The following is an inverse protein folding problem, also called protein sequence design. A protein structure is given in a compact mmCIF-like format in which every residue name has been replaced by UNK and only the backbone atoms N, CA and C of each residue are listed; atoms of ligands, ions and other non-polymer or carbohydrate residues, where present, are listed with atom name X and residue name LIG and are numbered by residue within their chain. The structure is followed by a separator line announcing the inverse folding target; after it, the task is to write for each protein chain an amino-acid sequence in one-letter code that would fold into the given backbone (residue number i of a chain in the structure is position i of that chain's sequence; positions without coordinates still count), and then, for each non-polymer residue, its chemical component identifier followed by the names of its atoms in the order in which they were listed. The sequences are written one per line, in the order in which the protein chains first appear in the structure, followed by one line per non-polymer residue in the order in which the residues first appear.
data_IF_194712967856
#
_entry.id   IF_194712967856
#
_cell.length_a   1.000
_cell.length_b   1.000
_cell.length_c   1.000
_cell.angle_alpha   90.00
_cell.angle_beta   90.00
_cell.angle_gamma   90.00
#
_symmetry.space_group_name_H-M   'P 1'
#
loop_
_entity.id
_entity.type
_entity.pdbx_description
1 polymer ?
#
# COMPACT_ATOMS: atom_id res chain seq x y z
N UNK A 1 -22.30 27.31 7.49
CA UNK A 1 -22.07 25.80 6.72
C UNK A 1 -20.82 25.61 6.80
N UNK A 2 -20.32 25.64 7.40
CA UNK A 2 -18.64 25.00 7.11
C UNK A 2 -18.27 24.01 8.54
N UNK A 3 -19.17 23.57 9.11
CA UNK A 3 -18.32 23.11 10.04
C UNK A 3 -18.53 21.27 10.24
N UNK A 4 -18.83 21.07 8.62
CA UNK A 4 -18.53 19.16 8.67
C UNK A 4 -18.18 19.07 7.01
N UNK A 5 -17.10 18.58 7.17
CA UNK A 5 -16.13 17.82 5.97
C UNK A 5 -16.99 16.40 5.92
N UNK A 6 -16.79 15.76 4.25
CA UNK A 6 -17.49 14.98 4.06
C UNK A 6 -15.90 13.78 4.83
N UNK A 7 -16.91 12.62 5.23
CA UNK A 7 -16.05 11.79 5.86
C UNK A 7 -15.67 12.00 7.43
N UNK A 8 -16.22 13.42 8.11
CA UNK A 8 -16.17 13.82 9.48
C UNK A 8 -17.25 12.69 10.31
N UNK A 9 -16.75 12.77 11.46
CA UNK A 9 -17.51 11.77 12.60
C UNK A 9 -18.73 12.16 12.48
N UNK A 10 -20.22 11.53 12.28
CA UNK A 10 -21.20 12.35 12.06
C UNK A 10 -22.14 11.70 14.15
N UNK A 11 -23.29 11.48 14.03
CA UNK A 11 -23.79 10.96 15.38
C UNK A 11 -23.40 9.65 16.01
N UNK A 12 -23.49 9.50 17.31
CA UNK A 12 -23.61 8.25 17.70
C UNK A 12 -25.02 8.15 18.35
N UNK A 13 -25.59 6.45 17.97
CA UNK A 13 -26.54 6.26 18.49
C UNK A 13 -26.73 4.49 19.60
N UNK A 14 -26.94 5.25 20.94
CA UNK A 14 -27.45 4.39 21.40
C UNK A 14 -28.70 3.67 21.61
N UNK A 15 -28.62 2.27 21.59
CA UNK A 15 -30.37 1.71 21.51
C UNK A 15 -29.95 0.82 22.62
N UNK A 16 -31.09 0.53 23.51
CA UNK A 16 -31.54 0.15 24.36
C UNK A 16 -31.55 -1.51 24.08
N UNK A 17 -31.23 -2.34 24.34
CA UNK A 17 -31.58 -4.17 23.68
C UNK A 17 -32.10 -5.16 25.27
N UNK A 18 -33.48 -5.58 24.69
CA UNK A 18 -33.88 -7.08 25.30
C UNK A 18 -32.81 -7.70 25.45
N UNK A 19 -32.52 -8.89 26.41
CA UNK A 19 -31.42 -10.04 26.55
C UNK A 19 -31.53 -10.48 25.01
N UNK A 20 -32.60 -11.07 24.57
CA UNK A 20 -32.98 -11.91 23.50
C UNK A 20 -32.40 -10.88 22.12
N UNK A 21 -32.24 -9.71 22.01
CA UNK A 21 -31.96 -9.11 21.34
C UNK A 21 -30.64 -9.05 21.19
N UNK A 22 -30.20 -8.70 22.25
CA UNK A 22 -28.78 -9.22 22.03
C UNK A 22 -28.05 -10.11 22.14
N UNK A 23 -28.82 -11.23 22.62
CA UNK A 23 -27.91 -12.49 21.99
C UNK A 23 -28.26 -12.89 20.45
N UNK A 24 -29.11 -12.68 19.84
CA UNK A 24 -29.52 -12.38 18.68
C UNK A 24 -28.81 -11.27 17.74
N UNK A 25 -28.77 -10.14 17.87
CA UNK A 25 -27.72 -9.20 17.52
C UNK A 25 -26.28 -9.39 17.48
N UNK A 26 -25.64 -10.44 18.45
CA UNK A 26 -24.23 -10.77 18.67
C UNK A 26 -24.07 -11.77 17.26
N UNK A 27 -25.00 -12.70 17.16
CA UNK A 27 -24.57 -13.82 16.21
C UNK A 27 -25.03 -13.38 14.64
N UNK A 28 -25.81 -12.23 14.83
CA UNK A 28 -26.17 -11.69 13.51
C UNK A 28 -24.62 -10.71 13.39
N UNK A 29 -23.99 -9.85 14.35
CA UNK A 29 -23.05 -9.29 14.04
C UNK A 29 -21.53 -10.25 13.68
N UNK A 30 -21.72 -11.63 14.27
CA UNK A 30 -20.68 -12.17 13.51
C UNK A 30 -20.56 -12.75 12.36
N UNK A 31 -22.08 -12.55 11.81
CA UNK A 31 -22.33 -12.96 10.07
C UNK A 31 -22.23 -11.78 9.67
N UNK A 32 -21.77 -10.65 10.15
CA UNK A 32 -20.96 -9.27 9.61
C UNK A 32 -22.32 -8.29 8.99
N UNK A 33 -23.60 -8.91 9.85
CA UNK A 33 -25.16 -7.87 9.54
C UNK A 33 -25.41 -6.72 10.25
N UNK A 34 -24.69 -6.48 11.48
CA UNK A 34 -25.01 -5.86 12.32
C UNK A 34 -23.22 -4.39 12.51
N UNK A 35 -23.57 -3.53 12.38
CA UNK A 35 -23.12 -2.59 12.30
C UNK A 35 -22.79 -1.62 13.35
N UNK A 36 -22.02 -1.54 14.02
CA UNK A 36 -21.87 -1.10 15.44
C UNK A 36 -21.07 -2.15 16.72
N UNK A 37 -20.80 -1.89 18.15
CA UNK A 37 -20.86 -2.58 18.89
C UNK A 37 -22.04 -2.89 19.12
N UNK A 38 -22.29 -4.28 19.77
CA UNK A 38 -23.37 -4.90 21.07
C UNK A 38 -22.78 -4.89 22.12
N UNK A 39 -22.76 -4.51 22.93
CA UNK A 39 -22.16 -4.84 24.54
C UNK A 39 -23.13 -5.02 25.90
N UNK A 40 -22.96 -5.36 26.78
CA UNK A 40 -23.42 -5.33 28.07
C UNK A 40 -22.55 -4.44 28.87
N UNK A 41 -23.09 -3.74 29.76
CA UNK A 41 -22.77 -2.74 30.83
C UNK A 41 -22.39 -3.22 31.84
N UNK A 42 -21.69 -2.64 32.85
CA UNK A 42 -21.27 -2.74 34.64
C UNK A 42 -22.78 -3.11 35.18
N UNK A 43 -23.84 -2.75 34.53
CA UNK A 43 -25.42 -2.42 35.62
C UNK A 43 -25.96 -3.70 35.30
N UNK A 44 -25.57 -4.22 33.79
CA UNK A 44 -26.34 -5.21 33.23
C UNK A 44 -27.10 -5.67 32.25
N UNK A 45 -27.50 -3.94 31.83
CA UNK A 45 -28.20 -3.71 30.92
C UNK A 45 -27.52 -3.99 29.61
N UNK A 46 -28.39 -4.27 28.48
CA UNK A 46 -27.77 -4.32 26.95
C UNK A 46 -27.71 -3.16 25.99
N UNK A 47 -27.23 -3.20 25.53
CA UNK A 47 -27.07 -2.09 24.48
C UNK A 47 -26.24 -1.98 22.67
N UNK A 48 -26.91 -1.47 21.79
CA UNK A 48 -26.17 -1.38 20.49
C UNK A 48 -26.30 -0.10 20.55
N UNK A 49 -24.40 0.69 20.06
CA UNK A 49 -23.47 1.53 19.61
C UNK A 49 -23.30 1.59 18.18
N UNK A 50 -23.82 2.09 18.03
CA UNK A 50 -23.57 2.97 16.17
C UNK A 50 -23.39 4.17 16.20
N UNK A 51 -21.90 3.89 15.19
CA UNK A 51 -21.17 5.23 14.94
C UNK A 51 -21.66 5.83 13.09
N UNK A 52 -21.90 7.08 12.82
CA UNK A 52 -22.13 7.68 11.71
C UNK A 52 -21.17 8.28 11.15
N UNK A 53 -21.05 8.37 9.63
CA UNK A 53 -20.32 9.43 9.27
C UNK A 53 -20.97 10.03 8.55
N UNK A 54 -20.66 11.71 8.54
CA UNK A 54 -21.30 13.27 7.71
C UNK A 54 -21.02 12.65 6.44
N UNK A 55 -21.88 12.37 5.13
CA UNK A 55 -21.91 12.33 3.87
C UNK A 55 -21.90 13.21 3.01
N UNK A 56 -21.06 14.19 2.49
CA UNK A 56 -21.63 14.86 1.06
C UNK A 56 -21.57 14.45 -0.31
N UNK A 57 -22.81 14.25 -0.69
CA UNK A 57 -22.91 13.83 -2.38
C UNK A 57 -23.20 15.47 -3.26
N UNK A 58 -22.55 15.08 -4.39
CA UNK A 58 -23.11 15.67 -5.08
C UNK A 58 -24.08 15.05 -6.27
N UNK A 59 -24.94 15.71 -6.25
CA UNK A 59 -26.18 15.22 -7.19
C UNK A 59 -25.60 15.38 -8.81
N UNK A 60 -25.75 14.37 -8.88
CA UNK A 60 -25.70 14.29 -10.92
C UNK A 60 -26.95 13.39 -11.69
N UNK A 61 -27.11 13.50 -12.66
CA UNK A 61 -27.80 12.90 -13.34
C UNK A 61 -27.87 11.69 -14.05
N UNK A 62 -26.78 11.43 -13.93
CA UNK A 62 -26.00 9.84 -14.05
C UNK A 62 -26.29 8.78 -12.48
N UNK A 63 -26.70 8.16 -12.28
CA UNK A 63 -26.62 6.82 -10.80
C UNK A 63 -25.66 5.86 -10.77
N UNK A 64 -24.84 6.63 -9.92
CA UNK A 64 -23.53 6.13 -9.37
C UNK A 64 -23.36 5.00 -8.15
N UNK A 65 -23.44 4.10 -8.04
CA UNK A 65 -22.90 3.32 -6.99
C UNK A 65 -21.02 3.53 -6.43
N UNK A 66 -21.29 3.80 -4.73
CA UNK A 66 -20.22 3.76 -4.15
C UNK A 66 -20.59 2.53 -3.08
N UNK A 67 -18.92 1.83 -3.15
CA UNK A 67 -18.82 0.97 -1.39
C UNK A 67 -18.35 1.66 -0.98
N UNK A 68 -18.66 1.98 0.21
CA UNK A 68 -17.43 2.83 0.80
C UNK A 68 -17.59 1.49 2.20
N UNK A 69 -16.08 1.38 2.21
CA UNK A 69 -16.01 0.30 3.37
C UNK A 69 -15.10 1.25 4.46
N UNK A 70 -15.71 1.10 5.95
CA UNK A 70 -15.73 1.71 7.38
C UNK A 70 -14.88 0.79 7.79
N UNK A 71 -13.66 1.13 8.36
CA UNK A 71 -12.90 0.50 9.44
C UNK A 71 -13.26 1.02 10.87
N UNK A 72 -13.73 0.45 11.50
CA UNK A 72 -13.88 1.55 13.38
C UNK A 72 -13.04 0.40 13.71
N UNK A 73 -11.66 1.00 13.98
CA UNK A 73 -10.29 0.44 15.19
C UNK A 73 -10.90 1.00 16.67
N UNK A 74 -11.54 0.15 17.17
CA UNK A 74 -12.40 -0.29 18.26
C UNK A 74 -11.73 -1.59 18.78
N UNK A 75 -10.77 -1.06 20.16
CA UNK A 75 -10.23 -2.53 20.37
C UNK A 75 -11.21 -3.89 20.40
N UNK A 76 -10.08 -4.76 20.22
CA UNK A 76 -10.66 -6.50 20.55
C UNK A 76 -9.96 -6.85 19.50
N UNK A 77 -10.70 -8.19 18.51
CA UNK A 77 -9.82 -8.85 17.32
C UNK A 77 -9.22 -7.73 16.36
N UNK A 78 -9.92 -6.38 15.71
CA UNK A 78 -9.36 -5.40 15.02
C UNK A 78 -8.51 -4.45 15.77
N UNK A 79 -8.08 -4.60 16.86
CA UNK A 79 -7.18 -3.44 17.40
C UNK A 79 -5.69 -3.80 16.70
N UNK A 80 -5.41 -2.26 15.95
CA UNK A 80 -3.53 -2.56 16.45
C UNK A 80 -3.45 -3.30 16.93
N UNK A 81 -2.89 -4.01 16.96
CA UNK A 81 -2.16 -5.08 17.68
C UNK A 81 -0.79 -4.88 17.47
N UNK A 82 0.31 -4.27 18.77
CA UNK A 82 1.82 -4.50 18.32
C UNK A 82 2.17 -6.18 18.52
N UNK A 83 2.99 -6.24 17.04
CA UNK A 83 3.65 -7.49 16.77
C UNK A 83 4.82 -7.44 16.91
N UNK A 84 5.41 -6.36 17.44
CA UNK A 84 7.15 -6.29 17.75
C UNK A 84 7.74 -5.18 16.49
N UNK A 85 8.91 -5.82 16.00
CA UNK A 85 9.84 -5.23 15.33
C UNK A 85 9.20 -5.99 13.70
N UNK A 86 9.09 -4.70 12.53
CA UNK A 86 8.44 -5.32 11.38
C UNK A 86 9.82 -6.37 10.66
N UNK A 87 10.97 -6.04 10.95
CA UNK A 87 11.57 -6.99 10.75
C UNK A 87 11.95 -8.49 11.71
N UNK A 88 11.40 -8.39 12.34
CA UNK A 88 11.27 -9.69 13.23
C UNK A 88 10.36 -10.26 12.33
N UNK A 89 9.30 -9.71 12.00
CA UNK A 89 7.67 -10.81 11.37
C UNK A 89 8.03 -11.20 9.99
N UNK A 90 8.56 -10.48 9.28
CA UNK A 90 8.82 -10.55 7.97
C UNK A 90 10.06 -10.41 7.13
N UNK A 91 10.92 -10.70 8.06
CA UNK A 91 12.24 -10.73 7.99
C UNK A 91 12.91 -9.28 7.39
N UNK A 92 13.90 -8.81 5.93
CA UNK A 92 14.38 -8.07 5.65
C UNK A 92 15.53 -8.54 4.49
N UNK A 93 15.52 -7.87 3.50
CA UNK A 93 16.06 -7.40 2.48
C UNK A 93 17.69 -6.76 2.73
N UNK A 94 18.67 -7.26 2.14
CA UNK A 94 20.25 -6.92 2.53
C UNK A 94 20.12 -5.75 1.66
N UNK A 95 21.32 -4.78 1.89
CA UNK A 95 21.16 -3.12 1.41
C UNK A 95 22.36 -3.16 0.45
N UNK A 96 22.74 -3.00 -1.38
CA UNK A 96 23.89 -2.24 -1.72
C UNK A 96 24.05 -1.47 -2.25
N UNK A 97 25.26 -0.40 -2.39
CA UNK A 97 24.73 0.51 -2.96
C UNK A 97 26.39 0.60 -3.91
N UNK A 98 26.92 1.92 -4.49
CA UNK A 98 28.06 1.64 -5.19
C UNK A 98 28.64 -0.17 -6.47
N UNK A 99 27.27 -0.28 -6.47
CA UNK A 99 27.53 -1.47 -7.84
C UNK A 99 27.48 -0.87 -9.01
N UNK A 100 28.23 -1.89 -10.06
CA UNK A 100 28.26 -1.43 -11.68
C UNK A 100 26.33 -1.11 -12.07
N UNK A 101 26.10 0.07 -12.64
CA UNK A 101 25.08 0.59 -12.81
C UNK A 101 24.48 -0.46 -14.15
N UNK A 102 25.51 -0.13 -15.21
CA UNK A 102 24.96 -1.01 -16.07
C UNK A 102 24.77 -2.56 -16.08
N UNK A 103 24.40 -3.29 -16.85
CA UNK A 103 24.72 -4.56 -17.12
C UNK A 103 24.17 -5.96 -16.37
N UNK A 104 23.89 -5.48 -15.28
CA UNK A 104 23.98 -6.19 -13.77
C UNK A 104 22.30 -7.27 -14.10
N UNK A 105 22.23 -7.97 -14.02
CA UNK A 105 21.04 -8.61 -13.33
C UNK A 105 20.11 -8.67 -12.44
N UNK A 106 19.23 -8.52 -12.44
CA UNK A 106 18.34 -7.52 -11.34
C UNK A 106 17.01 -8.45 -11.47
N UNK A 107 16.32 -8.72 -9.87
CA UNK A 107 14.74 -9.01 -10.00
C UNK A 107 13.91 -7.67 -9.35
N UNK A 108 12.94 -7.40 -9.86
CA UNK A 108 12.47 -6.54 -9.14
C UNK A 108 10.94 -7.03 -8.86
N UNK A 109 10.29 -6.20 -7.94
CA UNK A 109 9.31 -6.14 -7.27
C UNK A 109 8.05 -5.06 -7.22
N UNK A 110 6.80 -5.33 -7.07
CA UNK A 110 5.60 -4.51 -6.99
C UNK A 110 4.19 -4.66 -7.45
N UNK A 111 3.69 -3.57 -7.17
CA UNK A 111 2.00 -3.81 -7.23
C UNK A 111 1.08 -3.02 -7.85
N UNK A 112 1.46 -3.39 -8.97
CA UNK A 112 0.70 -2.27 -10.24
C UNK A 112 -0.75 -2.51 -10.11
N UNK A 113 -1.16 -1.40 -10.30
CA UNK A 113 -2.77 -1.42 -10.38
C UNK A 113 -2.93 -0.19 -11.76
N UNK A 114 -2.66 0.64 -11.78
CA UNK A 114 -2.78 1.56 -12.88
C UNK A 114 -3.17 1.25 -14.31
N UNK A 115 -3.76 2.30 -15.43
CA UNK A 115 -3.88 1.84 -16.37
C UNK A 115 -2.31 1.94 -17.35
N UNK A 116 -2.14 1.22 -18.75
CA UNK A 116 -1.13 1.73 -19.18
C UNK A 116 -1.89 3.10 -20.23
N UNK A 117 -1.04 3.60 -20.74
CA UNK A 117 -1.86 5.15 -21.70
C UNK A 117 -2.67 5.04 -22.23
N UNK A 118 -2.80 4.00 -23.03
CA UNK A 118 -4.10 3.39 -24.07
C UNK A 118 -5.15 2.77 -23.12
N UNK A 119 -5.25 3.13 -22.10
CA UNK A 119 -6.27 2.55 -20.86
C UNK A 119 -6.28 1.56 -20.41
N UNK A 120 -5.35 0.12 -21.15
CA UNK A 120 -5.58 -1.32 -20.83
C UNK A 120 -5.37 -1.07 -18.96
N UNK A 121 -5.77 -2.22 -18.45
CA UNK A 121 -5.52 -2.42 -17.47
C UNK A 121 -5.37 -4.10 -16.88
N UNK A 122 -3.88 -4.07 -16.73
CA UNK A 122 -3.97 -5.67 -16.83
C UNK A 122 -3.48 -6.22 -15.51
N UNK A 123 -3.62 -5.03 -14.66
CA UNK A 123 -3.20 -5.60 -13.25
C UNK A 123 -4.13 -4.65 -12.33
N UNK A 124 -4.47 -5.73 -11.07
CA UNK A 124 -5.03 -4.65 -9.83
C UNK A 124 -4.70 -4.63 -8.77
N UNK A 125 -3.76 -4.42 -8.30
CA UNK A 125 -2.87 -3.92 -7.28
C UNK A 125 -2.90 -4.67 -6.16
N UNK A 126 -2.95 -6.15 -5.99
CA UNK A 126 -3.40 -7.09 -4.90
C UNK A 126 -2.12 -7.63 -5.39
N UNK A 127 -1.95 -8.56 -6.45
CA UNK A 127 -0.74 -9.65 -6.54
C UNK A 127 0.55 -9.15 -6.63
N UNK A 128 1.94 -9.58 -5.74
CA UNK A 128 2.94 -8.99 -6.10
C UNK A 128 3.56 -9.23 -8.07
N UNK A 129 3.65 -8.43 -8.56
CA UNK A 129 4.28 -8.67 -9.51
C UNK A 129 5.70 -8.56 -9.80
N UNK A 130 6.48 -9.12 -10.80
CA UNK A 130 8.02 -9.11 -10.87
C UNK A 130 8.55 -8.84 -11.90
N UNK A 131 9.70 -8.25 -12.52
CA UNK A 131 10.12 -8.19 -13.46
C UNK A 131 11.89 -8.79 -13.24
N UNK A 132 12.43 -9.45 -14.25
CA UNK A 132 13.65 -9.83 -14.44
C UNK A 132 14.85 -9.56 -15.29
N UNK A 133 15.70 -9.17 -15.35
CA UNK A 133 16.61 -8.96 -16.66
C UNK A 133 17.84 -8.20 -15.98
N UNK A 134 18.45 -8.08 -17.30
CA UNK A 134 19.60 -7.04 -17.28
C UNK A 134 19.50 -5.66 -17.19
N UNK A 135 20.28 -5.00 -16.42
CA UNK A 135 19.86 -3.25 -16.45
C UNK A 135 20.64 -2.57 -17.78
N UNK A 136 20.00 -1.58 -18.26
CA UNK A 136 20.61 -1.57 -19.74
C UNK A 136 22.11 -0.75 -19.52
N UNK A 137 23.03 -0.73 -20.89
CA UNK A 137 24.03 -0.04 -20.60
C UNK A 137 24.27 0.98 -20.64
N UNK A 138 23.59 1.62 -21.51
CA UNK A 138 23.26 2.93 -22.15
C UNK A 138 21.91 3.49 -21.39
N UNK A 139 22.83 4.83 -20.75
CA UNK A 139 21.54 5.43 -19.89
C UNK A 139 20.06 6.13 -20.93
N UNK A 140 19.25 5.30 -20.09
CA UNK A 140 17.88 6.33 -20.96
C UNK A 140 17.77 7.84 -20.81
N UNK A 141 17.30 8.44 -22.12
CA UNK A 141 17.10 9.58 -22.55
C UNK A 141 15.83 10.59 -22.23
N UNK A 142 14.90 11.12 -21.20
CA UNK A 142 13.89 11.72 -21.56
C UNK A 142 13.94 12.51 -20.89
N UNK A 143 14.15 13.74 -21.60
CA UNK A 143 14.79 15.04 -21.52
C UNK A 143 13.86 15.90 -20.67
N UNK A 144 12.57 15.57 -20.57
CA UNK A 144 11.30 16.29 -19.68
C UNK A 144 11.35 15.47 -18.32
N UNK A 145 12.12 14.21 -17.91
CA UNK A 145 12.40 13.87 -16.71
C UNK A 145 13.48 13.85 -15.87
N UNK A 146 14.52 13.84 -17.27
CA UNK A 146 15.59 14.25 -16.21
C UNK A 146 16.68 12.57 -16.02
N UNK A 147 15.98 11.83 -16.86
CA UNK A 147 16.59 10.44 -15.72
C UNK A 147 17.83 9.81 -16.35
N UNK A 148 18.91 10.44 -16.89
CA UNK A 148 20.06 10.16 -17.53
C UNK A 148 20.94 9.44 -16.38
N UNK A 149 21.17 9.72 -15.57
CA UNK A 149 21.58 8.89 -14.17
C UNK A 149 21.01 7.96 -13.37
N UNK A 150 19.65 7.47 -14.17
CA UNK A 150 19.07 6.35 -13.44
C UNK A 150 19.60 5.04 -14.54
N UNK A 151 19.44 3.83 -13.71
CA UNK A 151 19.54 2.91 -14.51
C UNK A 151 18.06 2.65 -14.85
N UNK A 152 18.05 1.86 -15.98
CA UNK A 152 16.54 1.49 -17.12
C UNK A 152 16.60 -0.08 -16.90
N UNK A 153 15.36 -0.72 -16.99
CA UNK A 153 15.07 -2.21 -17.24
C UNK A 153 13.98 -2.17 -17.80
N UNK A 154 13.89 -3.10 -18.92
CA UNK A 154 12.61 -3.45 -19.83
C UNK A 154 12.05 -4.18 -18.39
N UNK A 155 10.43 -3.61 -18.44
CA UNK A 155 9.34 -4.64 -17.84
C UNK A 155 8.05 -3.61 -17.74
N UNK A 156 7.11 -4.17 -18.70
CA UNK A 156 5.71 -4.20 -18.80
C UNK A 156 5.12 -3.75 -17.68
N UNK A 157 5.45 -3.12 -16.47
CA UNK A 157 4.29 -3.12 -15.43
C UNK A 157 3.73 -1.43 -15.26
N UNK A 158 2.85 -1.03 -14.45
CA UNK A 158 2.11 0.10 -14.56
C UNK A 158 1.88 0.43 -13.13
N UNK A 159 1.89 2.47 -13.16
CA UNK A 159 1.60 3.01 -11.81
C UNK A 159 0.98 1.94 -10.79
N UNK A 160 1.94 2.66 -9.52
CA UNK A 160 1.52 1.08 -8.29
C UNK A 160 3.35 0.55 -7.98
N UNK A 161 3.66 0.16 -8.99
CA UNK A 161 5.08 -0.44 -8.87
C UNK A 161 6.07 0.27 -8.46
N UNK A 162 5.77 1.44 -8.76
CA UNK A 162 6.50 2.81 -8.07
C UNK A 162 7.35 2.20 -6.65
N UNK A 163 8.72 2.45 -6.26
CA UNK A 163 8.91 2.35 -5.24
C UNK A 163 9.20 1.10 -4.71
N UNK A 164 9.14 -0.39 -5.40
CA UNK A 164 9.33 -1.54 -5.58
C UNK A 164 10.31 -1.43 -5.79
N UNK A 165 11.19 -2.80 -5.13
CA UNK A 165 12.80 -2.88 -4.73
C UNK A 165 13.17 -3.50 -5.98
N UNK A 166 14.74 -2.86 -6.08
CA UNK A 166 15.60 -4.00 -6.92
C UNK A 166 16.17 -4.92 -6.79
N UNK A 167 16.35 -5.73 -6.73
CA UNK A 167 16.99 -6.85 -5.70
C UNK A 167 18.28 -7.18 -6.70
N UNK A 168 19.69 -7.06 -6.18
CA UNK A 168 20.77 -7.30 -6.88
C UNK A 168 21.18 -8.96 -5.87
N UNK A 169 21.76 -9.87 -7.03
CA UNK A 169 22.31 -11.12 -6.68
C UNK A 169 20.86 -12.01 -5.85
N UNK A 170 19.66 -11.60 -6.13
CA UNK A 170 18.52 -12.67 -5.54
C UNK A 170 18.87 -13.74 -5.27
N UNK A 171 18.51 -14.92 -4.91
CA UNK A 171 18.48 -16.16 -4.25
C UNK A 171 16.74 -16.59 -4.56
N UNK A 172 15.98 -16.95 -5.54
CA UNK A 172 14.52 -17.96 -5.51
C UNK A 172 14.63 -18.80 -4.58
N UNK A 173 15.86 -19.51 -4.37
CA UNK A 173 15.65 -20.39 -3.47
C UNK A 173 16.10 -19.78 -2.00
N UNK A 174 16.20 -18.61 -1.54
CA UNK A 174 16.37 -18.36 -0.47
C UNK A 174 15.19 -16.71 -0.03
N UNK A 175 15.12 -17.01 -1.08
CA UNK A 175 14.32 -15.30 -1.15
C UNK A 175 14.62 -14.13 -0.61
N UNK A 176 15.96 -14.31 -0.91
CA UNK A 176 17.07 -13.05 -0.55
C UNK A 176 17.68 -12.43 -1.76
N UNK A 177 18.11 -11.08 -1.63
CA UNK A 177 18.91 -10.72 -2.25
C UNK A 177 19.58 -9.21 -1.55
N UNK A 178 19.69 -8.46 -2.49
CA UNK A 178 20.39 -6.63 -1.84
C UNK A 178 19.61 -6.24 -2.37
N UNK A 179 18.59 -5.32 -1.96
CA UNK A 179 18.12 -3.97 -2.41
C UNK A 179 19.77 -2.92 -3.27
N UNK A 180 19.54 -2.53 -4.08
CA UNK A 180 20.30 -1.58 -4.96
C UNK A 180 19.56 -0.70 -6.20
N UNK A 181 18.21 -0.22 -5.24
CA UNK A 181 17.16 0.42 -6.49
C UNK A 181 15.81 -0.04 -6.25
N UNK A 182 15.11 1.59 -6.71
CA UNK A 182 14.18 1.02 -6.42
C UNK A 182 13.41 1.41 -7.94
N UNK A 183 11.95 1.38 -7.92
CA UNK A 183 10.96 2.06 -9.25
C UNK A 183 11.13 3.64 -9.10
N UNK A 184 11.51 4.13 -9.76
CA UNK A 184 11.24 5.75 -9.69
C UNK A 184 10.26 5.92 -11.42
N UNK A 185 10.91 6.01 -12.30
CA UNK A 185 9.79 6.27 -13.34
C UNK A 185 9.32 4.98 -14.04
N UNK A 186 8.05 4.53 -14.28
CA UNK A 186 7.65 3.89 -15.42
C UNK A 186 6.93 4.88 -16.69
N UNK A 187 8.26 4.28 -17.97
CA UNK A 187 8.21 5.15 -19.34
C UNK A 187 7.15 4.01 -20.01
N UNK A 188 7.14 4.73 -21.11
CA UNK A 188 7.04 4.33 -22.62
C UNK A 188 8.26 4.83 -23.09
N UNK A 189 8.80 3.66 -23.96
CA UNK A 189 10.04 4.14 -25.33
C UNK A 189 9.94 4.12 -26.16
N UNK A 190 8.87 3.69 -26.31
CA UNK A 190 8.46 3.30 -28.24
C UNK A 190 7.44 3.66 -28.65
N UNK A 191 6.51 4.75 -28.14
CA UNK A 191 5.23 5.29 -28.43
C UNK A 191 4.25 4.71 -28.51
N UNK A 192 4.18 3.33 -28.18
CA UNK A 192 2.76 2.41 -28.39
C UNK A 192 1.70 2.79 -27.30
N UNK A 193 2.00 3.97 -26.47
CA UNK A 193 0.84 3.86 -25.36
C UNK A 193 1.04 2.75 -24.57
N UNK A 194 2.11 1.94 -24.32
CA UNK A 194 2.14 1.21 -23.69
C UNK A 194 3.61 1.54 -22.52
N UNK A 195 3.54 1.09 -21.18
CA UNK A 195 4.57 1.28 -20.67
C UNK A 195 5.40 0.20 -20.44
N UNK A 196 7.03 0.04 -20.91
CA UNK A 196 8.17 -1.07 -20.99
C UNK A 196 8.91 -1.24 -20.40
N UNK A 197 9.11 0.26 -20.00
CA UNK A 197 10.56 0.37 -19.29
C UNK A 197 10.19 1.03 -18.15
N UNK A 198 10.98 0.29 -16.84
CA UNK A 198 11.29 1.15 -15.38
C UNK A 198 12.36 1.65 -15.29
N UNK A 199 12.76 2.74 -14.36
CA UNK A 199 14.17 2.89 -13.92
C UNK A 199 14.38 3.36 -12.39
N UNK A 200 15.21 2.90 -11.97
CA UNK A 200 15.49 3.68 -10.90
C UNK A 200 17.08 4.32 -10.49
N UNK A 201 17.30 5.26 -9.53
CA UNK A 201 17.91 6.17 -9.04
C UNK A 201 19.27 5.24 -8.51
N UNK A 202 20.50 5.40 -9.38
CA UNK A 202 21.47 5.22 -9.12
C UNK A 202 22.50 5.43 -7.46
N UNK A 203 21.64 3.87 -6.38
CA UNK A 203 22.32 3.88 -5.32
C UNK A 203 23.78 4.07 -5.00
N UNK A 204 23.67 5.29 -4.61
CA UNK A 204 25.33 5.57 -3.80
C UNK A 204 25.81 5.85 -2.46
N UNK A 205 27.01 6.63 -2.59
CA UNK A 205 27.36 6.41 -0.88
C UNK A 205 26.65 7.72 0.10
N UNK A 206 25.71 8.29 -0.97
CA UNK A 206 24.36 9.76 -0.37
C UNK A 206 23.43 8.46 -0.39
N UNK A 207 22.82 7.53 -0.85
CA UNK A 207 21.86 6.51 -0.64
C UNK A 207 22.36 6.21 0.74
N UNK A 208 23.57 5.81 0.44
CA UNK A 208 23.82 4.78 1.79
C UNK A 208 24.18 5.70 3.18
N UNK A 209 24.03 6.80 3.07
CA UNK A 209 24.35 7.88 4.42
C UNK A 209 23.08 8.19 4.54
N UNK A 210 21.63 8.21 3.60
CA UNK A 210 20.36 7.91 4.44
C UNK A 210 20.11 7.17 4.70
N UNK A 211 20.40 6.16 4.53
CA UNK A 211 20.30 4.40 5.17
C UNK A 211 20.31 4.37 5.73
N UNK A 212 21.94 4.52 6.24
CA UNK A 212 22.36 4.16 7.83
C UNK A 212 21.48 5.45 8.89
N UNK A 213 21.45 6.19 8.35
CA UNK A 213 20.70 7.28 9.21
C UNK A 213 19.10 6.99 9.85
N UNK A 214 18.54 6.58 8.92
CA UNK A 214 17.12 5.90 8.99
C UNK A 214 17.13 4.65 9.36
N UNK A 215 18.23 3.63 9.29
CA UNK A 215 18.33 2.26 10.04
C UNK A 215 18.69 2.06 11.35
N UNK A 216 19.31 3.94 11.57
CA UNK A 216 19.29 3.70 13.51
C UNK A 216 17.99 4.38 14.03
N UNK A 217 17.10 4.91 13.38
CA UNK A 217 15.63 5.25 13.67
C UNK A 217 14.88 4.17 14.15
N UNK A 218 14.27 3.80 14.89
CA UNK A 218 13.60 2.84 15.58
C UNK A 218 11.73 3.18 14.79
N UNK A 219 11.27 2.71 14.37
CA UNK A 219 10.01 2.89 13.74
C UNK A 219 8.80 2.61 14.75
N UNK A 220 8.52 3.99 14.94
CA UNK A 220 7.69 3.93 16.52
C UNK A 220 6.35 2.90 16.45
N UNK A 221 5.91 3.27 17.61
CA UNK A 221 4.53 2.34 17.98
C UNK A 221 3.40 2.76 17.15
N UNK A 222 2.30 1.76 16.33
CA UNK A 222 1.31 2.50 16.25
C UNK A 222 0.24 2.46 17.20
N UNK A 223 0.88 1.72 17.94
CA UNK A 223 -0.47 1.85 19.63
C UNK A 223 0.44 2.62 20.34
N UNK A 224 -0.11 3.77 21.10
CA UNK A 224 0.13 4.36 22.19
C UNK A 224 0.20 3.69 23.66
#
# INVERSE_FOLDING_TARGET
PNLWKNGDKGATKLTPLTEAQYKQLLDDKAAGKVKGKVFKDDLGDYWLNQFYVIQWYKVSAATKYYHDSFFIFTGGEASLVDRGRLGDNVGGQGFAWNQPSAGKYVRTFGYPYGPHLDGNRPYTGVTPKWCYGKTASKALLIPSKKVEEQQSLKCAVTAGYDGGPWLYKYSNAKRLGYVNGVTSLIADTNDDKRYDTITSPYFDGETATIYKAAAAVWSGKLVK
#
